data_IF_996896618285
#
_entry.id   IF_996896618285
#
_cell.length_a   1.000
_cell.length_b   1.000
_cell.length_c   1.000
_cell.angle_alpha   90.00
_cell.angle_beta   90.00
_cell.angle_gamma   90.00
#
_symmetry.space_group_name_H-M   'P 1'
#
loop_
_entity.id
_entity.type
_entity.pdbx_description
1 polymer ?
#
# COMPACT_ATOMS: atom_id res chain seq x y z
N UNK A 1 -8.79 29.20 1.83
CA UNK A 1 -8.22 28.39 2.31
C UNK A 1 -8.48 26.93 1.64
N UNK A 2 -8.40 26.71 1.04
CA UNK A 2 -6.73 25.90 0.61
C UNK A 2 -6.60 25.16 -0.78
N UNK A 3 -5.16 25.72 -1.13
CA UNK A 3 -4.76 25.06 -2.24
C UNK A 3 -4.13 23.74 -2.01
N UNK A 4 -5.31 22.62 -2.22
CA UNK A 4 -5.04 21.36 -2.07
C UNK A 4 -4.99 21.16 -3.59
N UNK A 5 -3.25 21.34 -4.17
CA UNK A 5 -2.91 20.43 -4.59
C UNK A 5 -3.34 19.46 -4.86
N UNK A 6 -3.37 19.60 -6.26
CA UNK A 6 -3.45 17.90 -7.17
C UNK A 6 -2.21 17.26 -7.36
N UNK A 7 -1.65 17.08 -6.21
CA UNK A 7 -1.07 15.62 -5.97
C UNK A 7 -1.88 14.37 -6.76
N UNK A 8 -0.78 13.78 -7.75
CA UNK A 8 -1.13 12.48 -8.30
C UNK A 8 -1.44 11.74 -6.79
N UNK A 9 -2.27 11.48 -6.39
CA UNK A 9 -2.51 10.87 -5.01
C UNK A 9 -2.11 9.46 -5.92
N UNK A 10 -1.06 9.00 -5.47
CA UNK A 10 -0.33 7.64 -5.59
C UNK A 10 -1.28 7.09 -4.46
N UNK A 11 -2.29 6.41 -4.81
CA UNK A 11 -2.95 5.87 -3.86
C UNK A 11 -2.40 4.65 -3.52
N UNK A 12 -2.08 4.02 -2.04
CA UNK A 12 -1.53 2.63 -1.15
C UNK A 12 -2.61 1.74 -2.12
N UNK A 13 -3.79 2.17 -2.17
CA UNK A 13 -4.61 1.15 -2.82
C UNK A 13 -4.75 0.63 -4.20
N UNK A 14 -4.30 1.64 -5.18
CA UNK A 14 -3.40 1.09 -6.61
C UNK A 14 -2.69 0.57 -6.48
N UNK A 15 -1.18 1.20 -5.84
CA UNK A 15 -0.33 0.01 -5.39
C UNK A 15 -0.37 -1.15 -5.13
N UNK A 16 -1.33 -1.56 -4.00
CA UNK A 16 -1.94 -2.78 -3.55
C UNK A 16 -2.12 -3.78 -4.24
N UNK A 17 -3.37 -2.77 -5.48
CA UNK A 17 -3.77 -3.71 -6.86
C UNK A 17 -3.07 -4.19 -7.81
N UNK A 18 -1.51 -3.33 -7.76
CA UNK A 18 -0.42 -3.86 -8.57
C UNK A 18 0.46 -4.94 -7.84
N UNK A 19 0.61 -4.97 -7.14
CA UNK A 19 1.20 -5.73 -6.19
C UNK A 19 0.70 -7.69 -6.66
N UNK A 20 1.62 -8.11 -6.89
CA UNK A 20 1.19 -9.53 -7.35
C UNK A 20 1.38 -10.35 -6.24
N UNK A 21 0.44 -11.85 -6.53
CA UNK A 21 0.49 -12.90 -5.73
C UNK A 21 -0.25 -12.55 -4.42
N UNK A 22 -1.32 -11.52 -4.45
CA UNK A 22 -2.20 -10.96 -3.17
C UNK A 22 -3.88 -11.33 -3.58
N UNK A 23 -4.11 -12.30 -2.83
CA UNK A 23 -5.88 -12.25 -3.00
C UNK A 23 -6.67 -11.16 -2.46
N UNK A 24 -7.72 -11.00 -3.29
CA UNK A 24 -8.52 -9.79 -2.41
C UNK A 24 -8.62 -9.48 -1.00
N UNK A 25 -9.26 -10.65 -0.29
CA UNK A 25 -9.14 -10.18 1.00
C UNK A 25 -7.78 -9.72 1.86
N UNK A 26 -6.16 -10.38 1.37
CA UNK A 26 -5.17 -9.86 1.66
C UNK A 26 -5.16 -8.41 1.38
N UNK A 27 -5.55 -8.25 -0.28
CA UNK A 27 -5.23 -6.75 -0.21
C UNK A 27 -6.14 -5.24 0.86
N UNK A 28 -7.17 -5.80 0.96
CA UNK A 28 -8.10 -5.45 2.13
C UNK A 28 -7.18 -5.08 3.91
N UNK A 29 -6.44 -5.76 4.24
CA UNK A 29 -5.67 -6.39 5.44
C UNK A 29 -4.65 -5.46 4.95
N UNK A 30 -3.62 -5.78 3.89
CA UNK A 30 -2.52 -4.71 3.36
C UNK A 30 -3.18 -2.75 3.55
N UNK A 31 -4.23 -2.41 3.38
CA UNK A 31 -4.68 -1.52 3.38
C UNK A 31 -4.51 -0.92 4.62
N UNK A 32 -5.56 -1.48 5.63
CA UNK A 32 -5.45 -1.31 7.12
C UNK A 32 -3.92 -1.00 7.73
N UNK A 33 -3.20 -2.65 7.56
CA UNK A 33 -1.92 -2.68 7.80
C UNK A 33 -1.06 -1.40 7.75
N UNK A 34 -0.94 -1.15 6.26
CA UNK A 34 -0.06 0.42 5.93
C UNK A 34 -0.75 1.82 6.69
N UNK A 35 -2.26 1.84 6.66
CA UNK A 35 -2.66 3.08 7.54
C UNK A 35 -2.01 2.48 9.03
N UNK A 36 -2.47 1.19 9.72
CA UNK A 36 -2.33 1.53 11.05
C UNK A 36 -0.80 1.38 11.42
N UNK A 37 0.32 1.18 10.40
CA UNK A 37 1.87 1.69 10.50
C UNK A 37 2.03 2.78 10.28
N UNK A 38 1.23 3.46 9.76
CA UNK A 38 1.57 5.06 9.09
C UNK A 38 2.80 4.70 8.36
N UNK A 39 3.01 3.67 7.39
CA UNK A 39 4.06 3.36 6.41
C UNK A 39 3.38 3.95 5.04
N UNK A 40 2.67 4.73 4.81
CA UNK A 40 2.37 5.04 3.49
C UNK A 40 3.46 5.76 2.57
N UNK A 41 4.36 6.39 3.18
CA UNK A 41 5.48 7.15 2.31
C UNK A 41 6.52 6.12 2.08
N UNK A 42 6.55 5.18 2.83
CA UNK A 42 7.67 3.71 2.60
C UNK A 42 7.33 2.68 1.87
N UNK A 43 6.18 2.56 2.05
CA UNK A 43 5.30 1.33 1.11
C UNK A 43 5.07 2.16 -0.21
N UNK A 44 4.95 3.17 -0.67
CA UNK A 44 5.06 3.40 -1.98
C UNK A 44 6.16 3.81 -2.57
N UNK A 45 7.51 3.49 -1.56
CA UNK A 45 8.87 3.64 -2.40
C UNK A 45 9.24 2.46 -2.46
N UNK A 46 8.85 0.99 -2.20
CA UNK A 46 8.36 -0.49 -2.52
C UNK A 46 8.26 -0.69 -4.05
N UNK A 47 9.11 -1.73 -4.40
CA UNK A 47 8.91 -2.38 -6.39
C UNK A 47 7.22 -3.33 -5.60
N UNK A 48 6.70 -3.43 -6.48
CA UNK A 48 5.32 -4.25 -6.47
C UNK A 48 5.90 -5.73 -5.90
N UNK A 49 7.29 -6.11 -6.14
CA UNK A 49 7.84 -7.84 -5.84
C UNK A 49 8.28 -7.11 -3.84
N UNK A 50 8.61 -6.46 -4.03
CA UNK A 50 8.85 -5.80 -2.23
C UNK A 50 7.74 -5.76 -1.31
N UNK A 51 6.59 -5.22 -1.99
CA UNK A 51 5.18 -5.17 -1.55
C UNK A 51 4.57 -6.14 -1.26
N UNK A 52 4.84 -7.08 -2.15
CA UNK A 52 4.49 -8.35 -1.86
C UNK A 52 5.15 -9.28 -0.87
N UNK A 53 6.51 -8.94 -0.66
CA UNK A 53 6.92 -9.49 0.64
C UNK A 53 6.61 -8.93 1.27
N UNK A 54 6.81 -7.86 2.39
CA UNK A 54 6.99 -7.35 2.96
C UNK A 54 5.09 -7.54 3.85
N UNK A 55 4.22 -7.36 2.87
CA UNK A 55 3.04 -7.46 3.01
C UNK A 55 2.72 -9.01 3.68
N UNK A 56 3.40 -10.51 3.50
CA UNK A 56 3.50 -11.70 3.53
C UNK A 56 3.61 -11.79 5.01
N UNK A 57 5.22 -10.98 5.11
CA UNK A 57 5.92 -11.01 6.34
C UNK A 57 5.45 -10.26 7.29
N UNK A 58 4.45 -9.61 7.49
CA UNK A 58 3.69 -8.66 8.26
C UNK A 58 2.37 -9.23 8.31
N UNK A 59 1.51 -10.38 7.30
CA UNK A 59 0.46 -11.32 7.42
C UNK A 59 0.91 -12.78 8.31
N UNK A 60 1.47 -13.15 8.06
CA UNK A 60 1.78 -14.68 9.34
C UNK A 60 2.21 -14.35 10.23
#
# INVERSE_FOLDING_TARGET
>A
MEKKEEEKINNVWDDIKETPNLDAPSRYKAVALVQKLGMKKEFLKMTPEERSEWIKYNME
#
